data_IF_550428179483
#
_entry.id   IF_550428179483
#
_cell.length_a   1.000
_cell.length_b   1.000
_cell.length_c   1.000
_cell.angle_alpha   90.00
_cell.angle_beta   90.00
_cell.angle_gamma   90.00
#
_symmetry.space_group_name_H-M   'P 1'
#
loop_
_entity.id
_entity.type
_entity.pdbx_description
1 polymer ?
#
# COMPACT_ATOMS: atom_id res chain seq x y z
N UNK A 1 -27.46 -25.31 1.79
CA UNK A 1 -27.60 -24.46 3.10
C UNK A 1 -27.81 -25.17 4.24
N UNK A 2 -27.04 -25.63 5.29
CA UNK A 2 -27.60 -26.53 6.59
C UNK A 2 -27.65 -25.15 7.65
N UNK A 3 -29.04 -24.86 8.26
CA UNK A 3 -29.13 -23.71 9.59
C UNK A 3 -27.80 -23.60 10.55
N UNK A 4 -26.99 -22.45 10.79
CA UNK A 4 -26.40 -22.08 11.52
C UNK A 4 -27.68 -22.54 12.92
N UNK A 5 -26.75 -22.97 14.02
CA UNK A 5 -27.64 -23.14 15.43
C UNK A 5 -27.88 -22.16 15.87
N UNK A 6 -29.40 -22.30 16.33
CA UNK A 6 -30.35 -21.23 16.83
C UNK A 6 -30.04 -20.31 17.94
N UNK A 7 -28.64 -20.10 18.48
CA UNK A 7 -28.35 -19.81 19.73
C UNK A 7 -27.75 -18.61 19.78
N UNK A 8 -27.13 -17.73 18.82
CA UNK A 8 -26.62 -16.30 19.25
C UNK A 8 -27.18 -15.42 17.59
N UNK A 9 -28.29 -15.15 17.69
CA UNK A 9 -28.53 -14.12 16.87
C UNK A 9 -27.84 -12.85 17.12
N UNK A 10 -27.38 -12.28 16.11
CA UNK A 10 -26.11 -10.91 16.34
C UNK A 10 -27.04 -10.20 17.12
N UNK A 11 -26.66 -9.49 18.22
CA UNK A 11 -27.08 -7.99 19.16
C UNK A 11 -27.14 -6.91 18.12
N UNK A 12 -26.92 -6.81 17.33
CA UNK A 12 -26.70 -5.35 16.62
C UNK A 12 -26.91 -6.16 14.94
N UNK A 13 -27.86 -5.01 14.21
CA UNK A 13 -27.94 -5.16 12.59
C UNK A 13 -28.41 -6.46 12.37
N UNK A 14 -29.57 -7.12 13.14
CA UNK A 14 -30.14 -8.29 12.68
C UNK A 14 -30.71 -8.29 11.46
N UNK A 15 -30.65 -9.13 10.46
CA UNK A 15 -31.57 -9.34 9.41
C UNK A 15 -32.75 -9.78 9.37
N UNK A 16 -33.95 -8.82 9.15
CA UNK A 16 -35.06 -8.69 8.85
C UNK A 16 -35.34 -9.52 7.86
N UNK A 17 -35.16 -9.97 6.66
CA UNK A 17 -35.43 -10.59 5.31
C UNK A 17 -35.77 -12.13 5.43
N UNK A 18 -35.17 -12.91 6.49
CA UNK A 18 -35.58 -14.44 6.68
C UNK A 18 -34.68 -14.86 5.42
N UNK A 19 -35.21 -16.35 5.63
CA UNK A 19 -34.69 -17.33 3.93
C UNK A 19 -35.50 -16.16 2.74
N UNK A 20 -36.56 -15.96 3.14
CA UNK A 20 -37.05 -16.15 1.65
C UNK A 20 -36.95 -14.70 1.38
N UNK A 21 -35.85 -13.34 1.76
CA UNK A 21 -35.59 -12.49 0.93
C UNK A 21 -34.86 -12.44 -0.17
N UNK A 22 -35.28 -11.42 -0.91
CA UNK A 22 -34.78 -11.04 -2.39
C UNK A 22 -33.29 -10.87 -2.51
N UNK A 23 -32.83 -11.21 -3.59
CA UNK A 23 -31.05 -11.57 -3.34
C UNK A 23 -30.54 -9.86 -3.58
N UNK A 24 -31.67 -8.61 -3.81
CA UNK A 24 -31.27 -7.39 -3.68
C UNK A 24 -31.12 -6.91 -2.29
N UNK A 25 -32.07 -7.76 -1.53
CA UNK A 25 -32.57 -7.03 0.31
C UNK A 25 -30.83 -7.75 0.84
N UNK A 26 -30.90 -9.24 0.38
CA UNK A 26 -29.60 -9.44 0.73
C UNK A 26 -28.08 -8.38 0.52
N UNK A 27 -27.89 -8.27 -0.65
CA UNK A 27 -27.19 -7.56 -1.15
C UNK A 27 -26.97 -6.50 -0.46
N UNK A 28 -28.35 -5.91 -0.20
CA UNK A 28 -28.28 -4.52 0.22
C UNK A 28 -28.04 -4.46 1.70
N UNK A 29 -28.67 -5.24 2.71
CA UNK A 29 -28.16 -5.75 4.08
C UNK A 29 -26.67 -5.66 4.29
N UNK A 30 -25.67 -7.22 3.32
CA UNK A 30 -24.16 -7.04 3.10
C UNK A 30 -23.40 -5.91 3.11
N UNK A 31 -24.40 -5.23 2.38
CA UNK A 31 -23.39 -3.52 2.12
C UNK A 31 -23.70 -2.82 2.81
N UNK A 32 -24.46 -2.82 3.79
CA UNK A 32 -25.05 -1.66 5.17
C UNK A 32 -23.97 -2.16 6.36
N UNK A 33 -23.78 -3.77 6.64
CA UNK A 33 -22.64 -4.45 7.57
C UNK A 33 -21.34 -4.01 7.08
N UNK A 34 -21.05 -4.03 5.57
CA UNK A 34 -19.81 -3.90 5.50
C UNK A 34 -19.06 -2.35 5.72
N UNK A 35 -20.05 -1.46 5.62
CA UNK A 35 -20.24 -0.28 5.28
C UNK A 35 -19.90 0.23 6.78
N UNK A 36 -20.96 -0.17 7.74
CA UNK A 36 -20.59 -0.18 9.60
C UNK A 36 -19.33 -0.65 9.81
N UNK A 37 -18.69 -1.80 9.36
CA UNK A 37 -17.40 -2.55 9.44
C UNK A 37 -16.40 -1.12 8.89
N UNK A 38 -15.77 -0.87 8.12
CA UNK A 38 -15.21 -0.22 7.36
C UNK A 38 -15.06 1.03 8.17
N UNK A 39 -16.33 1.93 8.25
CA UNK A 39 -16.55 3.39 8.89
C UNK A 39 -16.06 3.29 10.57
N UNK A 40 -16.35 2.06 11.26
CA UNK A 40 -16.29 2.04 12.57
C UNK A 40 -14.80 1.66 12.99
N UNK A 41 -14.56 0.27 12.72
CA UNK A 41 -13.37 0.05 12.65
C UNK A 41 -11.90 0.10 11.97
N UNK A 42 -11.58 0.68 10.59
CA UNK A 42 -10.87 0.66 9.31
C UNK A 42 -10.50 2.10 9.70
N UNK A 43 -11.91 2.96 9.09
CA UNK A 43 -11.50 4.49 8.62
C UNK A 43 -11.58 5.14 9.75
N UNK A 44 -10.66 5.99 10.25
CA UNK A 44 -10.51 7.06 11.13
C UNK A 44 -10.50 8.14 10.96
N UNK A 45 -11.86 8.93 10.69
CA UNK A 45 -12.24 10.02 9.89
C UNK A 45 -11.26 11.69 10.59
N UNK A 46 -11.55 11.35 11.61
CA UNK A 46 -10.12 11.99 12.41
C UNK A 46 -8.89 12.17 12.61
N UNK A 47 -8.43 10.75 12.48
CA UNK A 47 -7.17 10.66 11.85
C UNK A 47 -6.85 11.26 10.48
N UNK A 48 -7.78 10.55 9.59
CA UNK A 48 -7.65 11.41 8.16
C UNK A 48 -7.65 12.94 7.67
N UNK A 49 -8.56 13.48 8.33
CA UNK A 49 -8.76 15.22 8.38
C UNK A 49 -7.46 15.87 9.34
N UNK A 50 -6.87 15.09 9.96
CA UNK A 50 -5.32 15.58 11.02
C UNK A 50 -4.44 15.46 9.66
N UNK A 51 -4.18 14.28 9.11
CA UNK A 51 -3.39 14.09 8.22
C UNK A 51 -3.12 15.20 7.10
N UNK A 52 -4.34 15.23 6.34
CA UNK A 52 -4.66 16.26 5.65
C UNK A 52 -4.27 17.95 5.85
N UNK A 53 -4.73 18.18 7.60
CA UNK A 53 -4.15 19.42 7.63
C UNK A 53 -2.74 19.85 8.19
N UNK A 54 -1.89 18.77 8.65
CA UNK A 54 -0.57 18.55 8.83
C UNK A 54 0.19 18.72 7.14
N UNK A 55 -0.40 18.01 6.17
CA UNK A 55 0.39 18.44 5.05
C UNK A 55 -0.33 19.81 4.30
N UNK A 56 -1.15 20.46 4.56
CA UNK A 56 -1.45 21.61 4.14
C UNK A 56 -0.45 22.57 4.74
N UNK A 57 0.34 22.29 6.29
CA UNK A 57 0.59 22.66 6.92
C UNK A 57 2.03 23.08 5.95
N UNK A 58 2.80 21.90 5.76
CA UNK A 58 3.89 21.29 5.29
C UNK A 58 3.95 22.23 3.48
N UNK A 59 2.96 21.92 2.86
CA UNK A 59 3.00 22.30 1.90
C UNK A 59 3.27 23.80 1.83
N UNK A 60 2.64 24.98 2.83
CA UNK A 60 2.29 26.49 3.15
C UNK A 60 3.66 26.40 3.79
N UNK A 61 4.48 26.01 4.46
CA UNK A 61 5.68 26.04 4.50
C UNK A 61 6.79 25.99 3.06
N UNK A 62 6.68 24.66 2.76
CA UNK A 62 7.44 24.85 1.72
C UNK A 62 7.24 26.32 1.00
N UNK A 63 6.05 26.34 0.40
CA UNK A 63 6.01 27.40 -0.31
C UNK A 63 6.47 28.72 -0.19
N UNK A 64 6.13 29.14 1.54
CA UNK A 64 7.17 30.29 1.56
C UNK A 64 8.07 29.96 2.33
N UNK A 65 9.22 29.13 1.97
CA UNK A 65 10.48 28.81 1.80
C UNK A 65 11.14 29.24 -0.06
N UNK A 66 10.27 28.92 -0.62
CA UNK A 66 10.24 29.22 -2.06
C UNK A 66 10.18 30.56 -2.83
N UNK A 67 9.03 31.44 -1.77
CA UNK A 67 9.02 32.67 -2.30
C UNK A 67 10.14 33.78 -1.39
N UNK A 68 11.22 32.86 -0.27
CA UNK A 68 12.14 33.57 0.42
C UNK A 68 13.18 34.12 -0.94
N UNK A 69 13.01 33.60 -1.84
CA UNK A 69 14.37 33.35 -3.09
C UNK A 69 14.16 34.41 -3.59
N UNK A 70 15.62 35.14 -3.26
CA UNK A 70 15.48 36.44 -4.56
C UNK A 70 15.07 36.05 -6.03
N UNK A 71 14.98 37.23 -6.64
CA UNK A 71 14.85 37.19 -8.42
C UNK A 71 15.96 36.10 -8.97
N UNK A 72 17.03 36.03 -8.28
CA UNK A 72 18.22 35.20 -9.11
C UNK A 72 18.12 33.43 -7.84
N UNK A 73 16.89 33.23 -7.05
CA UNK A 73 16.64 32.09 -6.65
C UNK A 73 17.48 31.79 -5.54
N UNK A 74 18.06 32.83 -5.52
CA UNK A 74 19.20 32.93 -3.67
C UNK A 74 18.39 33.32 -2.78
N UNK A 75 18.49 32.68 -1.67
CA UNK A 75 18.06 32.69 -0.17
C UNK A 75 19.24 33.68 0.71
N UNK A 76 18.58 35.21 0.80
CA UNK A 76 19.25 35.79 1.53
C UNK A 76 18.91 35.69 2.87
N UNK A 77 19.77 36.47 3.48
CA UNK A 77 20.14 36.30 5.36
C UNK A 77 18.86 36.80 5.55
N UNK A 78 18.41 36.01 7.00
CA UNK A 78 16.85 36.66 7.19
C UNK A 78 17.58 38.05 8.24
N UNK A 79 19.03 38.24 8.92
CA UNK A 79 19.05 39.40 9.16
C UNK A 79 19.07 40.70 9.02
N UNK A 80 18.65 41.89 9.69
CA UNK A 80 18.43 43.16 9.06
C UNK A 80 19.84 43.26 8.96
N UNK A 81 19.93 44.23 7.79
CA UNK A 81 20.84 44.55 7.36
C UNK A 81 22.04 44.05 7.21
N UNK A 82 22.15 42.28 6.58
CA UNK A 82 22.76 41.31 5.86
C UNK A 82 23.27 41.81 4.79
N UNK A 83 23.97 41.20 3.70
CA UNK A 83 23.99 41.06 2.34
C UNK A 83 23.99 39.92 2.00
N UNK A 84 24.37 39.38 2.63
CA UNK A 84 24.90 37.60 2.53
C UNK A 84 23.81 36.73 1.65
N UNK A 85 23.87 35.81 0.79
CA UNK A 85 22.74 35.12 -0.33
C UNK A 85 23.06 33.89 -0.11
N UNK A 86 22.55 32.96 0.02
CA UNK A 86 22.74 31.69 -0.37
C UNK A 86 22.45 30.68 -1.64
N UNK A 87 23.01 29.67 -2.48
CA UNK A 87 22.32 29.11 -2.75
C UNK A 87 20.85 28.11 -2.83
N UNK A 88 21.17 27.68 -1.28
CA UNK A 88 20.03 26.57 -0.60
C UNK A 88 19.51 27.31 0.91
N UNK A 89 18.48 27.14 1.07
CA UNK A 89 17.70 27.16 2.42
C UNK A 89 18.33 26.19 3.21
N UNK A 90 19.83 26.41 3.44
CA UNK A 90 20.28 24.72 4.43
C UNK A 90 21.70 25.04 5.60
N UNK A 91 22.20 24.23 5.86
CA UNK A 91 23.35 24.41 6.68
C UNK A 91 23.52 25.44 6.66
N UNK A 92 24.70 25.93 5.44
CA UNK A 92 25.29 26.69 5.53
C UNK A 92 24.90 28.64 5.74
N UNK A 93 23.21 28.84 5.64
CA UNK A 93 22.26 29.69 5.70
C UNK A 93 22.38 29.86 7.14
N UNK A 94 22.20 29.04 7.52
CA UNK A 94 21.66 28.75 9.00
C UNK A 94 22.86 28.67 10.05
N UNK A 95 24.35 28.78 9.96
CA UNK A 95 25.13 28.71 10.69
C UNK A 95 25.54 30.11 10.23
N UNK A 96 25.59 30.74 9.32
CA UNK A 96 25.68 31.93 9.26
C UNK A 96 24.88 33.19 10.15
N UNK A 97 23.39 32.75 9.83
CA UNK A 97 22.48 33.43 10.81
C UNK A 97 22.93 32.91 12.39
N UNK A 98 23.26 32.06 12.97
CA UNK A 98 23.54 31.91 14.19
C UNK A 98 24.56 32.41 14.61
N UNK A 99 25.25 33.04 13.57
CA UNK A 99 26.39 33.88 13.54
C UNK A 99 25.90 35.48 14.28
N UNK A 100 24.82 35.76 13.71
CA UNK A 100 24.35 37.27 13.99
C UNK A 100 24.12 37.76 15.87
N UNK A 101 23.86 38.89 15.87
CA UNK A 101 23.56 39.15 17.47
C UNK A 101 22.31 40.02 17.21
N UNK A 102 21.17 39.73 17.83
CA UNK A 102 20.75 38.29 18.27
C UNK A 102 20.79 37.37 17.83
N UNK A 103 21.48 36.10 17.75
CA UNK A 103 21.22 35.16 16.83
C UNK A 103 19.59 34.82 16.24
N UNK A 104 19.38 34.35 15.18
CA UNK A 104 18.63 34.03 14.42
C UNK A 104 17.81 32.77 14.88
N UNK A 105 16.46 32.98 15.71
CA UNK A 105 15.75 31.96 16.14
C UNK A 105 14.59 31.29 15.32
N UNK A 106 14.46 30.01 14.43
CA UNK A 106 13.40 29.85 13.73
C UNK A 106 12.77 28.50 14.31
N UNK A 107 11.30 28.84 15.17
CA UNK A 107 10.55 28.27 15.56
C UNK A 107 9.92 27.01 14.79
N UNK A 108 11.12 25.83 14.69
CA UNK A 108 10.11 24.47 14.07
C UNK A 108 8.92 24.17 14.02
N UNK A 109 8.13 24.01 13.62
CA UNK A 109 6.54 23.29 14.08
C UNK A 109 6.79 22.24 14.97
N UNK A 110 5.61 22.29 15.92
CA UNK A 110 6.23 21.33 16.73
C UNK A 110 5.62 19.50 16.34
N UNK A 111 7.09 19.04 16.59
CA UNK A 111 7.00 16.99 16.09
C UNK A 111 5.58 16.59 16.28
N UNK A 112 5.38 16.55 17.02
CA UNK A 112 3.67 16.20 17.71
C UNK A 112 2.86 16.00 16.42
N UNK A 113 2.77 17.27 16.48
CA UNK A 113 1.11 17.83 14.97
C UNK A 113 1.92 17.07 13.92
N UNK A 114 3.00 16.68 13.78
CA UNK A 114 3.54 15.94 12.33
C UNK A 114 3.10 14.50 12.52
N UNK A 115 3.21 13.63 13.78
CA UNK A 115 3.30 12.53 14.10
C UNK A 115 2.36 11.80 14.04
N UNK A 116 1.83 11.11 13.33
CA UNK A 116 0.30 10.46 13.57
C UNK A 116 -0.33 9.89 14.57
N UNK A 117 -1.02 10.07 15.29
CA UNK A 117 -1.45 9.57 16.90
C UNK A 117 -0.41 9.57 18.05
N UNK A 118 0.54 10.84 17.63
CA UNK A 118 1.16 11.09 19.13
C UNK A 118 0.73 11.44 20.31
N UNK A 119 -0.80 11.61 20.07
CA UNK A 119 -0.93 11.77 21.29
C UNK A 119 -2.21 11.46 22.66
N UNK A 120 -2.44 9.28 21.88
CA UNK A 120 -2.65 8.68 22.83
C UNK A 120 -2.13 8.29 24.53
N UNK A 121 -3.06 9.01 25.11
CA UNK A 121 -2.97 8.58 26.92
C UNK A 121 -3.23 7.54 27.15
N UNK A 122 -2.66 6.67 27.89
CA UNK A 122 -2.67 5.41 28.29
C UNK A 122 -4.28 5.22 28.91
N UNK A 123 -4.72 6.05 29.74
CA UNK A 123 -5.94 5.82 30.28
C UNK A 123 -7.12 5.29 29.11
N UNK A 124 -6.82 5.71 27.70
CA UNK A 124 -7.68 5.35 26.48
C UNK A 124 -7.10 4.28 25.87
N UNK A 125 -6.14 3.60 26.39
CA UNK A 125 -5.58 2.94 25.67
C UNK A 125 -6.07 1.21 25.50
N UNK A 126 -6.30 0.70 24.70
CA UNK A 126 -6.78 -0.51 24.62
C UNK A 126 -6.33 -1.53 23.81
N UNK A 127 -5.13 -2.14 24.31
CA UNK A 127 -4.26 -2.91 23.35
C UNK A 127 -5.12 -4.03 21.88
N UNK A 128 -6.39 -4.73 23.02
CA UNK A 128 -7.21 -5.57 22.39
C UNK A 128 -7.82 -5.14 21.22
N UNK A 129 -8.24 -3.45 21.43
CA UNK A 129 -9.32 -3.23 20.17
C UNK A 129 -8.35 -2.58 19.21
N UNK A 130 -7.24 -2.32 19.57
CA UNK A 130 -5.99 -1.46 18.48
C UNK A 130 -5.49 -2.72 18.02
N UNK A 131 -5.45 -3.73 18.46
CA UNK A 131 -4.96 -5.09 16.94
C UNK A 131 -5.69 -5.37 16.56
N UNK A 132 -7.32 -5.97 16.87
CA UNK A 132 -8.18 -6.20 16.47
C UNK A 132 -8.38 -5.16 14.58
N UNK A 133 -8.56 -3.79 15.16
CA UNK A 133 -8.54 -2.65 14.51
C UNK A 133 -7.14 -2.67 13.46
N UNK A 134 -6.26 -2.96 13.86
CA UNK A 134 -5.05 -3.45 12.78
C UNK A 134 -4.93 -4.11 12.17
N UNK A 135 -5.45 -5.57 12.62
CA UNK A 135 -5.76 -6.34 11.74
C UNK A 135 -6.55 -6.26 10.15
N UNK A 136 -7.60 -5.81 10.79
CA UNK A 136 -8.40 -5.26 9.55
C UNK A 136 -7.77 -4.16 8.57
N UNK A 137 -7.32 -3.13 9.21
CA UNK A 137 -6.21 -2.37 8.42
C UNK A 137 -5.63 -3.27 7.37
N UNK A 138 -4.15 -4.02 8.09
CA UNK A 138 -4.05 -4.72 7.24
C UNK A 138 -4.37 -5.29 6.17
N UNK A 139 -5.57 -6.18 6.79
CA UNK A 139 -6.37 -7.27 6.34
C UNK A 139 -7.05 -6.55 4.36
N UNK A 140 -7.79 -5.62 4.60
CA UNK A 140 -8.62 -4.79 3.89
C UNK A 140 -7.11 -4.00 2.79
N UNK A 141 -6.10 -3.85 3.48
CA UNK A 141 -5.22 -3.08 2.35
C UNK A 141 -4.53 -4.60 1.42
N UNK A 142 -4.10 -5.82 1.68
CA UNK A 142 -3.90 -7.01 1.25
C UNK A 142 -5.07 -6.88 -0.14
N UNK A 143 -6.62 -7.60 1.03
CA UNK A 143 -7.59 -8.05 0.25
C UNK A 143 -7.55 -6.82 -1.00
N UNK A 144 -7.21 -5.60 -0.76
CA UNK A 144 -8.02 -4.68 -2.23
C UNK A 144 -6.78 -4.66 -2.69
N UNK A 145 -5.22 -5.18 -2.56
CA UNK A 145 -4.42 -5.25 -3.69
C UNK A 145 -4.52 -6.69 -4.57
N UNK A 146 -5.14 -7.87 -3.68
CA UNK A 146 -5.33 -9.12 -4.68
C UNK A 146 -6.67 -9.32 -5.53
N UNK A 147 -7.54 -8.34 -4.93
CA UNK A 147 -8.60 -7.67 -5.76
C UNK A 147 -8.43 -6.99 -6.96
N UNK A 148 -7.72 -6.10 -6.83
CA UNK A 148 -6.86 -4.86 -7.77
C UNK A 148 -6.16 -6.11 -8.82
N UNK A 149 -5.03 -7.18 -8.46
CA UNK A 149 -4.54 -8.26 -9.22
C UNK A 149 -5.62 -8.54 -10.06
N UNK A 150 -6.53 -9.06 -9.22
CA UNK A 150 -7.52 -10.12 -9.93
C UNK A 150 -8.32 -9.00 -11.40
N UNK A 151 -8.77 -8.10 -10.97
CA UNK A 151 -9.37 -7.39 -11.78
C UNK A 151 -8.60 -6.55 -12.83
N UNK A 152 -7.38 -6.69 -12.38
CA UNK A 152 -6.29 -6.14 -14.02
C UNK A 152 -6.15 -4.44 -13.27
N UNK A 153 -6.80 -4.05 -12.36
CA UNK A 153 -6.75 -2.66 -11.95
C UNK A 153 -5.72 -2.20 -11.41
N UNK A 154 -4.51 -1.54 -12.67
CA UNK A 154 -3.46 -0.99 -11.98
C UNK A 154 -3.30 0.39 -11.31
N UNK A 155 -4.58 0.95 -10.96
CA UNK A 155 -4.71 2.30 -10.59
C UNK A 155 -4.72 1.73 -8.97
N UNK A 156 -5.39 0.60 -8.24
CA UNK A 156 -5.40 0.44 -7.14
C UNK A 156 -4.34 -0.59 -6.86
N UNK A 157 -3.44 -1.40 -7.75
CA UNK A 157 -2.55 -1.97 -7.50
C UNK A 157 -0.88 -1.27 -7.04
N UNK A 158 -0.04 -0.92 -5.71
CA UNK A 158 1.01 -1.02 -5.64
C UNK A 158 1.27 -1.92 -4.65
N UNK A 159 2.57 -2.80 -4.53
CA UNK A 159 3.45 -3.29 -3.81
C UNK A 159 4.42 -2.44 -3.20
N UNK A 160 4.30 -1.99 -1.41
CA UNK A 160 4.97 -1.25 -0.95
C UNK A 160 6.42 -1.86 -0.46
N UNK A 161 7.10 -3.13 -0.68
CA UNK A 161 7.80 -3.26 -0.83
C UNK A 161 9.23 -3.04 -1.01
N UNK A 162 9.26 -1.98 -2.04
CA UNK A 162 10.55 -1.03 -1.84
C UNK A 162 9.58 0.36 -2.20
N UNK A 163 9.96 0.88 -1.83
CA UNK A 163 9.40 2.65 -1.52
C UNK A 163 10.21 3.23 -2.05
N UNK A 164 10.89 3.16 -2.05
CA UNK A 164 11.44 3.90 -3.45
C UNK A 164 11.27 3.98 -4.56
N UNK A 165 10.92 3.04 -4.87
CA UNK A 165 10.70 2.41 -6.56
C UNK A 165 9.17 3.12 -6.54
N UNK A 166 8.29 2.69 -5.69
CA UNK A 166 6.91 2.70 -5.82
C UNK A 166 7.06 4.59 -5.41
N UNK A 167 7.91 5.58 -4.99
CA UNK A 167 7.94 7.09 -5.04
C UNK A 167 8.00 7.01 -6.74
N UNK A 168 8.79 6.67 -7.23
CA UNK A 168 9.42 6.83 -8.39
C UNK A 168 8.29 6.08 -9.36
N UNK A 169 7.51 5.14 -9.34
CA UNK A 169 6.40 4.49 -10.22
C UNK A 169 5.75 5.78 -10.08
N UNK A 170 5.16 6.22 -8.76
CA UNK A 170 4.45 8.14 -8.67
C UNK A 170 5.32 8.70 -9.63
N UNK A 171 6.37 9.46 -9.50
CA UNK A 171 6.82 10.27 -10.61
C UNK A 171 6.68 9.70 -11.90
N UNK A 172 6.67 8.54 -12.14
CA UNK A 172 6.58 8.42 -13.78
C UNK A 172 4.88 8.34 -14.26
N UNK A 173 4.20 7.77 -13.41
CA UNK A 173 2.76 8.08 -13.61
C UNK A 173 2.29 9.21 -13.60
N UNK A 174 2.73 10.48 -12.52
CA UNK A 174 1.81 11.52 -12.46
C UNK A 174 2.84 13.13 -13.05
N UNK A 175 4.32 12.66 -13.15
CA UNK A 175 4.90 13.97 -13.78
C UNK A 175 5.98 13.97 -15.12
N UNK A 176 6.33 12.22 -15.01
CA UNK A 176 7.37 12.24 -16.16
C UNK A 176 7.16 11.71 -17.50
N UNK A 177 5.97 10.53 -17.46
CA UNK A 177 5.77 10.34 -18.74
C UNK A 177 4.53 10.72 -19.17
N UNK A 178 4.68 10.75 -20.74
CA UNK A 178 3.29 11.31 -21.88
C UNK A 178 1.91 10.27 -21.14
N UNK A 179 1.06 10.73 -20.91
CA UNK A 179 -0.48 10.24 -20.40
C UNK A 179 -0.94 9.05 -21.20
N UNK A 180 -0.44 9.14 -22.26
CA UNK A 180 -0.22 7.68 -23.23
C UNK A 180 0.76 6.35 -22.49
N UNK A 181 1.57 6.61 -22.18
CA UNK A 181 3.19 6.47 -21.36
C UNK A 181 2.91 5.70 -19.82
N UNK A 182 1.99 6.53 -18.98
CA UNK A 182 1.63 6.53 -17.80
C UNK A 182 0.20 5.23 -17.95
N UNK A 183 -0.54 5.78 -18.68
CA UNK A 183 -1.74 4.69 -19.35
C UNK A 183 -1.17 3.33 -19.43
N UNK A 184 -0.36 3.28 -19.98
CA UNK A 184 0.29 1.30 -20.48
C UNK A 184 0.79 1.12 -19.15
N UNK A 185 1.57 2.14 -18.43
CA UNK A 185 2.37 1.36 -17.15
C UNK A 185 1.56 1.06 -15.84
N UNK A 186 0.28 1.61 -16.09
CA UNK A 186 -0.37 1.60 -14.78
C UNK A 186 -1.64 0.11 -15.66
N UNK A 187 -1.81 0.33 -16.70
CA UNK A 187 -2.36 -1.25 -16.88
C UNK A 187 -1.95 -2.22 -17.35
N UNK A 188 -0.47 -2.27 -17.86
CA UNK A 188 0.30 -3.63 -17.96
C UNK A 188 1.15 -3.82 -16.73
N UNK A 189 0.31 -3.76 -15.32
CA UNK A 189 0.40 -4.08 -14.59
C UNK A 189 -0.04 -5.66 -14.10
N UNK A 190 -0.60 -6.28 -14.34
CA UNK A 190 -1.64 -7.57 -14.57
C UNK A 190 -1.72 -8.49 -16.17
N UNK A 191 -1.47 -9.37 -15.90
CA UNK A 191 -2.34 -10.39 -17.48
C UNK A 191 -3.10 -11.31 -17.50
N UNK A 192 -3.57 -11.57 -17.74
CA UNK A 192 -4.77 -12.72 -18.10
C UNK A 192 -3.63 -13.94 -19.05
N UNK A 193 -3.63 -15.07 -18.11
CA UNK A 193 -3.32 -16.10 -18.57
C UNK A 193 -3.93 -17.16 -19.29
N UNK A 194 -5.65 -17.18 -18.56
CA UNK A 194 -6.11 -18.01 -19.21
C UNK A 194 -7.47 -17.39 -19.19
N UNK A 195 -8.50 -17.66 -19.94
CA UNK A 195 -10.12 -17.21 -20.28
C UNK A 195 -10.84 -17.94 -18.90
N UNK A 196 -11.37 -17.08 -18.09
CA UNK A 196 -12.27 -17.46 -17.22
C UNK A 196 -11.75 -17.30 -16.12
N UNK A 197 -10.12 -17.30 -15.75
CA UNK A 197 -9.13 -17.04 -14.67
C UNK A 197 -9.16 -15.65 -14.55
N UNK A 198 -9.31 -14.92 -12.76
CA UNK A 198 -7.93 -13.75 -12.81
C UNK A 198 -6.74 -13.73 -13.34
N UNK A 199 -6.84 -12.23 -13.45
CA UNK A 199 -5.64 -11.68 -13.72
C UNK A 199 -3.98 -12.24 -12.83
N UNK A 200 -3.32 -12.37 -13.16
CA UNK A 200 -2.08 -12.68 -12.29
C UNK A 200 -0.63 -11.43 -12.71
N UNK A 201 -0.28 -11.37 -11.28
CA UNK A 201 1.04 -9.97 -11.56
C UNK A 201 1.88 -10.72 -12.57
N UNK A 202 2.88 -9.51 -13.39
CA UNK A 202 3.58 -9.98 -14.35
C UNK A 202 4.92 -10.54 -13.63
N UNK A 203 5.09 -10.01 -12.14
CA UNK A 203 6.66 -10.85 -11.79
C UNK A 203 6.30 -12.07 -11.64
N UNK A 204 4.75 -12.95 -11.65
CA UNK A 204 4.95 -13.92 -11.44
C UNK A 204 4.37 -14.49 -12.79
N UNK A 205 4.40 -14.28 -13.97
CA UNK A 205 4.38 -14.62 -15.03
C UNK A 205 5.75 -14.58 -15.71
N UNK A 206 6.62 -13.92 -15.01
CA UNK A 206 8.00 -13.64 -15.54
C UNK A 206 8.70 -14.89 -14.56
N UNK A 207 8.01 -15.41 -14.27
CA UNK A 207 8.82 -16.81 -12.88
C UNK A 207 8.27 -18.06 -13.78
N UNK A 208 7.06 -18.20 -14.64
CA UNK A 208 6.30 -18.91 -15.20
C UNK A 208 7.80 -18.94 -16.50
N UNK A 209 8.15 -17.88 -17.21
CA UNK A 209 8.75 -17.78 -18.26
C UNK A 209 10.55 -18.57 -17.40
N UNK A 210 10.84 -18.05 -16.08
CA UNK A 210 12.17 -18.32 -15.20
C UNK A 210 12.30 -20.01 -15.70
N UNK A 211 11.13 -20.54 -15.83
CA UNK A 211 10.92 -21.71 -14.75
C UNK A 211 10.91 -22.57 -16.60
N UNK A 212 10.48 -21.88 -17.67
CA UNK A 212 10.84 -22.31 -18.69
C UNK A 212 12.03 -22.35 -19.38
N UNK A 213 12.69 -21.56 -18.98
CA UNK A 213 14.37 -21.20 -19.26
C UNK A 213 15.31 -21.82 -17.92
N UNK A 214 14.88 -22.39 -17.11
CA UNK A 214 14.94 -23.21 -16.17
C UNK A 214 15.07 -24.67 -16.76
N UNK A 215 14.54 -25.16 -17.17
CA UNK A 215 13.73 -26.68 -17.99
C UNK A 215 14.79 -26.71 -18.75
N UNK A 216 14.62 -25.55 -19.86
CA UNK A 216 15.68 -25.48 -21.19
C UNK A 216 16.73 -25.82 -20.95
N UNK A 217 17.19 -24.96 -19.79
CA UNK A 217 18.74 -25.02 -19.46
C UNK A 217 18.90 -26.44 -18.75
N UNK A 218 18.27 -26.89 -18.38
CA UNK A 218 18.65 -28.44 -17.50
C UNK A 218 18.79 -29.64 -19.09
N UNK A 219 17.40 -29.64 -19.91
CA UNK A 219 17.60 -30.32 -20.88
C UNK A 219 18.68 -30.45 -22.08
N UNK A 220 19.08 -28.85 -22.45
CA UNK A 220 20.34 -29.04 -23.32
C UNK A 220 21.56 -29.51 -22.76
N UNK A 221 21.94 -29.62 -20.92
CA UNK A 221 23.02 -29.75 -20.42
C UNK A 221 24.56 -29.75 -20.96
N UNK A 222 25.47 -30.27 -21.23
CA UNK A 222 26.22 -29.48 -21.36
C UNK A 222 26.73 -28.64 -22.56
N UNK A 223 25.44 -28.77 -23.34
CA UNK A 223 25.19 -27.73 -24.67
C UNK A 223 24.61 -26.47 -24.40
N UNK A 224 24.42 -26.21 -23.19
CA UNK A 224 23.78 -24.80 -22.99
C UNK A 224 24.73 -23.69 -23.22
N UNK A 225 24.61 -23.01 -24.13
CA UNK A 225 25.75 -22.16 -24.56
C UNK A 225 25.00 -20.71 -24.29
N UNK A 226 25.32 -19.47 -24.61
CA UNK A 226 24.63 -18.38 -24.96
C UNK A 226 23.73 -18.41 -26.07
N UNK A 227 24.53 -19.12 -27.13
CA UNK A 227 23.84 -19.52 -28.81
C UNK A 227 22.55 -19.54 -28.34
N UNK A 228 22.65 -20.95 -27.75
CA UNK A 228 21.38 -22.16 -27.86
C UNK A 228 20.33 -21.86 -26.86
N UNK A 229 20.81 -21.02 -25.90
CA UNK A 229 19.49 -20.45 -24.70
C UNK A 229 19.25 -18.86 -25.89
N UNK A 230 20.08 -18.32 -26.01
CA UNK A 230 19.20 -17.12 -27.27
C UNK A 230 17.92 -17.73 -28.20
N UNK A 231 18.62 -18.85 -28.63
CA UNK A 231 17.96 -19.21 -30.50
C UNK A 231 16.28 -19.72 -29.10
N UNK A 232 16.34 -20.40 -27.95
CA UNK A 232 15.51 -21.24 -27.21
C UNK A 232 14.91 -19.83 -26.93
N UNK A 233 15.23 -18.71 -26.08
CA UNK A 233 14.32 -17.52 -25.91
C UNK A 233 13.83 -17.06 -26.98
N UNK A 234 14.45 -16.61 -28.31
CA UNK A 234 13.83 -16.23 -29.60
C UNK A 234 12.68 -16.78 -30.38
N UNK A 235 12.94 -18.19 -30.20
CA UNK A 235 11.51 -19.04 -30.94
C UNK A 235 10.10 -19.47 -29.79
N UNK A 236 10.38 -19.56 -27.66
CA UNK A 236 9.87 -19.90 -26.93
C UNK A 236 8.02 -19.42 -27.12
N UNK A 237 7.57 -17.74 -27.96
CA UNK A 237 6.66 -17.73 -28.26
C UNK A 237 5.73 -18.64 -29.34
N UNK A 238 6.72 -18.66 -29.97
CA UNK A 238 6.23 -19.24 -31.54
C UNK A 238 5.96 -20.48 -31.31
N UNK A 239 6.98 -21.31 -30.40
CA UNK A 239 6.99 -23.06 -29.90
C UNK A 239 5.83 -23.41 -29.43
N UNK A 240 5.65 -22.51 -28.06
CA UNK A 240 4.38 -22.65 -27.05
C UNK A 240 3.65 -22.36 -27.93
N UNK A 241 3.09 -21.43 -29.00
CA UNK A 241 1.94 -21.47 -29.56
C UNK A 241 1.70 -22.75 -30.19
N UNK A 242 2.43 -23.42 -31.40
CA UNK A 242 2.70 -24.84 -31.90
C UNK A 242 2.14 -25.49 -31.10
N UNK A 243 2.91 -25.67 -29.82
CA UNK A 243 2.41 -26.69 -29.31
C UNK A 243 1.06 -26.89 -28.34
N UNK A 244 0.95 -25.15 -28.21
CA UNK A 244 -0.68 -25.62 -27.78
C UNK A 244 -2.05 -25.90 -28.84
N UNK A 245 -1.52 -25.29 -30.03
CA UNK A 245 -2.14 -26.05 -31.36
C UNK A 245 -2.20 -27.48 -31.53
N UNK A 246 -0.85 -27.50 -31.06
CA UNK A 246 -0.60 -29.29 -31.58
C UNK A 246 -1.67 -30.04 -30.91
N UNK A 247 -1.82 -29.75 -29.26
CA UNK A 247 -2.68 -30.59 -28.56
C UNK A 247 -3.56 -30.55 -28.57
N UNK A 248 -4.29 -29.14 -29.20
CA UNK A 248 -5.68 -29.03 -29.09
C UNK A 248 -6.38 -30.08 -30.31
N UNK A 249 -5.17 -29.88 -31.43
CA UNK A 249 -5.41 -30.78 -32.76
C UNK A 249 -5.97 -32.28 -32.24
N UNK A 250 -5.10 -32.56 -31.18
CA UNK A 250 -4.59 -33.68 -30.96
C UNK A 250 -5.63 -34.34 -29.78
N UNK A 251 -6.66 -33.65 -29.52
CA UNK A 251 -7.49 -33.51 -27.95
C UNK A 251 -6.86 -33.95 -26.92
N UNK A 252 -5.57 -33.52 -26.30
CA UNK A 252 -4.56 -34.01 -25.65
C UNK A 252 -5.58 -33.34 -24.45
N UNK A 253 -5.79 -34.42 -23.77
CA UNK A 253 -6.86 -33.73 -22.21
C UNK A 253 -5.73 -33.24 -21.49
N UNK A 254 -5.56 -32.27 -21.01
CA UNK A 254 -5.12 -31.72 -20.11
C UNK A 254 -5.73 -31.36 -18.80
N UNK A 255 -4.93 -32.35 -17.60
CA UNK A 255 -6.01 -32.53 -16.16
C UNK A 255 -5.27 -31.24 -15.44
N UNK A 256 -6.38 -30.40 -15.54
CA UNK A 256 -6.21 -29.21 -14.47
C UNK A 256 -6.83 -29.68 -12.99
N UNK A 257 -5.91 -30.23 -12.16
CA UNK A 257 -6.49 -30.13 -10.64
C UNK A 257 -6.70 -28.53 -10.03
N UNK A 258 -7.65 -28.66 -9.45
CA UNK A 258 -8.44 -27.68 -8.24
C UNK A 258 -7.40 -27.86 -7.03
N UNK A 259 -6.64 -27.63 -6.49
CA UNK A 259 -6.18 -27.84 -4.96
C UNK A 259 -7.52 -28.50 -3.99
N UNK A 260 -8.15 -28.73 -3.79
CA UNK A 260 -8.77 -29.14 -2.50
C UNK A 260 -8.52 -28.22 -1.25
N UNK A 261 -9.08 -26.88 -1.17
CA UNK A 261 -9.32 -25.84 0.12
C UNK A 261 -9.78 -26.84 1.34
N UNK A 262 -9.13 -27.10 2.60
CA UNK A 262 -9.99 -27.63 3.72
C UNK A 262 -10.78 -26.42 3.75
N UNK A 263 -11.69 -26.87 4.46
CA UNK A 263 -13.38 -25.41 5.05
C UNK A 263 -12.22 -25.24 5.91
N UNK A 264 -12.46 -23.71 6.22
CA UNK A 264 -12.24 -22.58 7.10
C UNK A 264 -13.07 -22.14 8.59
N UNK A 265 -14.52 -23.05 7.92
CA UNK A 265 -15.85 -22.68 8.54
C UNK A 265 -15.53 -23.16 10.46
N UNK A 266 -14.74 -24.59 10.53
CA UNK A 266 -14.44 -24.68 12.10
C UNK A 266 -13.48 -23.91 12.34
N UNK A 267 -12.74 -23.34 12.10
CA UNK A 267 -11.57 -22.34 12.78
C UNK A 267 -12.09 -20.86 12.95
N UNK A 268 -13.06 -20.83 11.65
CA UNK A 268 -13.94 -18.86 11.83
C UNK A 268 -14.97 -18.77 12.80
N UNK A 269 -15.72 -20.26 13.10
CA UNK A 269 -16.70 -19.85 14.23
C UNK A 269 -15.47 -20.28 15.64
N UNK A 270 -14.52 -21.03 15.91
CA UNK A 270 -13.73 -20.29 16.96
C UNK A 270 -12.72 -19.20 17.07
N UNK A 271 -12.37 -18.74 16.00
CA UNK A 271 -12.17 -17.38 16.30
C UNK A 271 -12.97 -16.59 16.39
N UNK A 272 -14.23 -16.46 15.96
CA UNK A 272 -15.61 -15.53 15.97
C UNK A 272 -15.99 -15.21 17.45
N UNK A 273 -16.37 -16.73 17.76
CA UNK A 273 -16.34 -16.43 19.77
C UNK A 273 -16.05 -16.26 20.62
N UNK A 274 -14.53 -16.37 20.20
CA UNK A 274 -13.60 -16.12 21.59
C UNK A 274 -13.79 -14.31 21.32
N UNK A 275 -13.54 -13.87 20.17
CA UNK A 275 -14.02 -12.30 19.91
C UNK A 275 -15.21 -11.74 20.36
N UNK A 276 -15.88 -12.47 20.30
CA UNK A 276 -17.61 -12.11 20.88
C UNK A 276 -17.45 -12.15 22.59
N UNK A 277 -16.79 -12.86 22.91
CA UNK A 277 -16.62 -13.77 24.36
C UNK A 277 -15.79 -12.53 25.52
N UNK A 278 -14.63 -12.22 24.13
CA UNK A 278 -13.88 -10.99 25.05
C UNK A 278 -14.05 -9.83 24.57
N UNK A 279 -15.32 -9.25 23.67
CA UNK A 279 -15.54 -7.79 23.89
C UNK A 279 -14.83 -7.24 22.94
N UNK A 280 -14.00 -7.88 22.24
CA UNK A 280 -12.38 -7.36 21.52
C UNK A 280 -12.75 -6.29 20.60
N UNK A 281 -14.12 -5.91 19.81
CA UNK A 281 -14.46 -4.89 19.31
C UNK A 281 -14.82 -3.82 20.08
N UNK A 282 -15.06 -3.84 21.10
CA UNK A 282 -15.49 -2.63 22.21
C UNK A 282 -14.71 -1.93 22.85
N UNK A 283 -14.49 -1.08 23.14
CA UNK A 283 -13.29 0.02 23.84
C UNK A 283 -13.40 -0.11 25.27
N UNK A 284 -12.48 -1.06 25.75
CA UNK A 284 -12.37 -1.06 27.08
C UNK A 284 -10.77 -0.66 27.45
N UNK A 285 -10.93 0.44 28.58
CA UNK A 285 -10.25 1.26 28.77
C UNK A 285 -9.08 0.65 29.87
N UNK A 286 -7.98 0.80 29.29
CA UNK A 286 -6.91 0.42 30.07
C UNK A 286 -6.68 -1.34 29.51
N UNK A 287 -7.14 -2.21 28.96
CA UNK A 287 -7.14 -3.33 28.26
C UNK A 287 -5.68 -3.25 27.61
N UNK A 288 -5.04 -4.78 28.13
CA UNK A 288 -3.61 -4.51 27.80
C UNK A 288 -3.31 -6.24 27.82
N UNK A 289 -2.93 -6.79 26.57
CA UNK A 289 -2.22 -8.25 26.75
C UNK A 289 -0.76 -8.34 27.66
N UNK A 290 -1.05 -9.40 28.27
CA UNK A 290 0.10 -9.83 29.15
C UNK A 290 1.34 -9.77 28.37
N UNK A 291 1.87 -10.59 27.54
CA UNK A 291 2.90 -10.17 26.51
C UNK A 291 3.33 -9.24 25.67
N UNK A 292 2.18 -8.61 25.01
CA UNK A 292 2.48 -7.67 24.03
C UNK A 292 1.46 -6.29 24.40
N UNK A 293 2.20 -5.53 24.88
CA UNK A 293 1.70 -3.88 25.26
C UNK A 293 1.52 -3.07 23.69
N UNK A 294 0.97 -1.95 24.18
CA UNK A 294 1.23 -0.86 23.30
C UNK A 294 0.92 -1.13 21.64
N UNK A 295 -0.09 -1.59 21.76
CA UNK A 295 -0.44 -2.41 20.11
C UNK A 295 -1.06 -0.94 19.47
N UNK A 296 -0.31 -0.86 18.38
CA UNK A 296 -0.90 0.45 17.24
C UNK A 296 -2.44 0.02 16.62
N UNK A 297 -3.09 0.87 16.63
CA UNK A 297 -4.26 0.62 16.06
C UNK A 297 -4.44 0.56 14.43
N UNK A 298 -3.12 1.19 13.58
CA UNK A 298 -2.99 1.39 11.95
C UNK A 298 -1.61 1.57 11.80
N UNK A 299 -1.51 1.17 10.68
CA UNK A 299 -0.11 1.28 10.53
C UNK A 299 0.48 2.40 10.21
N UNK A 300 -0.19 3.52 10.00
CA UNK A 300 -0.14 5.46 10.06
C UNK A 300 1.00 5.59 11.05
N UNK A 301 -0.05 4.94 12.37
CA UNK A 301 0.31 5.37 13.77
C UNK A 301 2.04 5.42 14.36
N UNK A 302 2.09 6.53 14.74
CA UNK A 302 3.81 7.06 14.97
C UNK A 302 4.20 7.52 13.64
N UNK A 303 3.66 7.37 12.46
CA UNK A 303 4.46 7.64 11.06
C UNK A 303 4.39 9.24 11.09
N UNK A 304 5.86 9.83 10.83
CA UNK A 304 6.24 11.22 10.95
C UNK A 304 6.52 11.45 9.16
N UNK A 305 4.75 12.28 9.21
CA UNK A 305 4.56 13.27 8.02
C UNK A 305 5.71 14.13 7.37
N UNK A 306 6.69 14.92 8.18
CA UNK A 306 7.51 15.88 7.80
C UNK A 306 8.88 15.23 7.27
N UNK A 307 8.74 13.87 8.37
CA UNK A 307 10.51 13.08 7.66
C UNK A 307 9.84 12.54 6.53
N UNK A 308 8.92 11.93 5.99
CA UNK A 308 7.99 11.60 4.35
C UNK A 308 8.14 12.24 3.64
N UNK A 309 7.75 13.31 3.55
CA UNK A 309 7.87 15.01 3.33
C UNK A 309 9.11 15.45 2.54
N UNK A 310 10.04 15.28 3.66
CA UNK A 310 11.81 15.56 3.39
C UNK A 310 11.90 14.43 2.61
N UNK A 311 11.78 13.50 2.50
CA UNK A 311 12.72 12.32 2.18
C UNK A 311 12.06 12.50 0.44
N UNK A 312 10.88 12.84 0.28
CA UNK A 312 10.05 12.75 -0.75
C UNK A 312 10.90 14.17 -1.82
N UNK A 313 10.77 14.99 -0.88
CA UNK A 313 11.52 15.66 -1.71
C UNK A 313 13.45 15.99 -2.36
N UNK A 314 13.73 15.56 -1.24
CA UNK A 314 15.38 15.02 -1.23
C UNK A 314 15.18 13.77 -2.81
N UNK A 315 14.02 12.85 -2.72
CA UNK A 315 14.37 12.33 -3.79
C UNK A 315 14.25 12.85 -5.35
N UNK A 316 13.22 13.83 -5.27
CA UNK A 316 12.64 14.88 -6.31
C UNK A 316 14.29 15.47 -6.74
N UNK A 317 14.79 16.32 -6.08
CA UNK A 317 16.00 16.79 -6.43
C UNK A 317 17.05 16.00 -6.76
N UNK A 318 17.36 14.69 -6.38
CA UNK A 318 18.29 13.78 -6.60
C UNK A 318 17.80 13.47 -8.22
N UNK A 319 16.60 13.09 -9.02
CA UNK A 319 15.73 12.88 -10.19
C UNK A 319 16.63 14.23 -10.94
N UNK A 320 15.91 15.47 -10.78
CA UNK A 320 16.20 16.63 -11.54
C UNK A 320 17.58 17.03 -11.63
N UNK A 321 18.78 16.44 -10.77
CA UNK A 321 20.06 16.40 -10.69
C UNK A 321 21.02 15.41 -11.69
N UNK A 322 20.01 14.40 -12.28
CA UNK A 322 20.43 13.25 -12.79
C UNK A 322 20.97 12.55 -12.12
N UNK A 323 21.20 12.42 -10.18
CA UNK A 323 21.76 11.89 -9.50
C UNK A 323 20.96 10.63 -9.52
N UNK A 324 22.13 9.35 -9.94
CA UNK A 324 20.99 8.05 -9.69
C UNK A 324 21.26 7.64 -8.24
N UNK A 325 20.22 7.19 -7.28
CA UNK A 325 20.05 6.97 -6.21
C UNK A 325 20.39 5.77 -6.06
N UNK A 326 22.03 5.07 -6.27
CA UNK A 326 22.13 3.73 -5.86
C UNK A 326 23.25 4.01 -4.60
#
# INVERSE_FOLDING_TARGET
MKSLDPKEKPTQNVFVGGENASNQQKKHYLRKIATAVVDDYVVDQDRNTNIMRSVQVLEHEQHAKEQQADQHGRYPCRSPGCSKTFAHDGKLRREHEAKHNPPIVIDDPPLSMLTIDSQITEEKRDDMLAYQKSILDYGMLILNFWDAISEGDGERGSATKYSLEALYLMFQVYALLSPQAAHRLVWNRGVKVKLGSSNIPLDLLLEFFNKVIKEAVKKLGPSATPKSLDRICNSLGITTALMKRFDSNLSVFRRSGKHIQRSAKSDTEKVVNELVKHNAFTHTPGRKYTFYSKMKPSLLCGFNLHKMFSWVNDHKRHMILYRRAR
#
